data_IF_825572584512
#
_entry.id   IF_825572584512
#
_cell.length_a   1.000
_cell.length_b   1.000
_cell.length_c   1.000
_cell.angle_alpha   90.00
_cell.angle_beta   90.00
_cell.angle_gamma   90.00
#
_symmetry.space_group_name_H-M   'P 1'
#
loop_
_entity.id
_entity.type
_entity.pdbx_description
1 polymer ?
#
# COMPACT_ATOMS: atom_id res chain seq x y z
N UNK A 1 -5.42 -10.26 14.77
CA UNK A 1 -4.30 -9.32 14.05
C UNK A 1 -4.15 -9.60 12.62
N UNK A 2 -3.73 -8.45 11.77
CA UNK A 2 -3.23 -8.71 10.75
C UNK A 2 -2.81 -9.64 10.25
N UNK A 3 -1.47 -10.09 10.77
CA UNK A 3 -0.63 -11.00 10.62
C UNK A 3 -1.38 -12.69 10.39
N UNK A 4 -2.16 -12.52 11.37
CA UNK A 4 -3.32 -14.22 11.52
C UNK A 4 -3.89 -14.46 10.30
N UNK A 5 -4.57 -13.23 9.73
CA UNK A 5 -5.44 -13.61 8.51
C UNK A 5 -4.81 -13.08 7.22
N UNK A 6 -2.99 -13.10 7.30
CA UNK A 6 -2.07 -13.20 6.56
C UNK A 6 -1.43 -14.60 6.42
N UNK A 7 -1.56 -15.24 7.21
CA UNK A 7 -0.61 -16.85 7.33
C UNK A 7 -1.88 -17.73 7.34
N UNK A 8 -3.04 -17.66 7.62
CA UNK A 8 -4.36 -18.21 7.30
C UNK A 8 -4.61 -18.34 5.53
N UNK A 9 -4.27 -16.96 4.93
CA UNK A 9 -4.87 -16.85 3.61
C UNK A 9 -3.72 -17.30 2.35
N UNK A 10 -2.42 -16.96 3.19
CA UNK A 10 -1.28 -16.93 1.89
C UNK A 10 0.00 -17.84 2.89
N UNK A 11 -0.22 -18.91 2.02
CA UNK A 11 0.63 -20.28 3.00
C UNK A 11 2.11 -20.36 2.14
N UNK A 12 2.24 -19.00 1.20
CA UNK A 12 4.15 -19.29 0.90
C UNK A 12 4.59 -17.53 0.32
N UNK A 13 5.25 -17.38 1.29
CA UNK A 13 5.49 -15.65 0.95
C UNK A 13 6.96 -15.85 1.52
N UNK A 14 7.72 -14.95 -0.06
CA UNK A 14 9.11 -15.38 0.29
C UNK A 14 9.78 -13.54 1.15
N UNK A 15 9.06 -12.90 0.55
CA UNK A 15 9.34 -11.39 0.80
C UNK A 15 8.05 -10.33 1.08
N UNK A 16 8.39 -9.55 1.99
CA UNK A 16 7.31 -8.53 1.76
C UNK A 16 7.54 -6.89 1.43
N UNK A 17 6.86 -6.77 0.78
CA UNK A 17 7.51 -4.97 0.04
C UNK A 17 6.59 -3.97 0.50
N UNK A 18 7.04 -2.87 0.94
CA UNK A 18 6.01 -1.58 1.09
C UNK A 18 6.29 -1.01 1.08
N UNK A 19 5.35 0.15 0.27
CA UNK A 19 5.44 1.58 -0.31
C UNK A 19 5.74 2.36 0.81
N UNK A 20 6.84 3.37 0.61
CA UNK A 20 7.63 4.02 1.67
C UNK A 20 6.16 5.40 1.46
N UNK A 21 5.64 6.20 2.36
CA UNK A 21 6.37 5.94 3.58
C UNK A 21 5.25 5.54 4.54
N UNK A 22 4.04 5.41 4.55
CA UNK A 22 2.98 4.95 5.12
C UNK A 22 2.94 3.61 5.47
N UNK A 23 3.66 2.53 3.84
CA UNK A 23 3.00 1.16 4.39
C UNK A 23 4.91 0.50 5.37
N UNK A 24 5.58 1.32 5.47
CA UNK A 24 7.05 0.74 5.88
C UNK A 24 6.79 0.15 7.42
N UNK A 25 6.50 1.15 8.48
CA UNK A 25 6.23 0.76 9.46
C UNK A 25 4.94 -0.61 9.85
N UNK A 26 4.08 -0.62 8.59
CA UNK A 26 3.22 -1.78 8.56
C UNK A 26 4.09 -3.10 8.15
N UNK A 27 4.76 -2.63 7.44
CA UNK A 27 5.32 -3.42 6.66
C UNK A 27 6.45 -4.39 7.65
N UNK A 28 7.47 -3.61 8.29
CA UNK A 28 8.40 -3.78 8.69
C UNK A 28 7.38 -5.05 10.32
N UNK A 29 6.06 -4.42 10.88
CA UNK A 29 5.92 -5.20 11.83
C UNK A 29 5.12 -6.45 11.16
N UNK A 30 4.57 -6.59 10.34
CA UNK A 30 4.56 -8.11 9.50
C UNK A 30 5.21 -8.78 9.11
N UNK A 31 6.59 -8.68 8.77
CA UNK A 31 7.30 -9.14 8.73
C UNK A 31 7.92 -9.90 9.61
N UNK A 32 8.17 -8.83 10.71
CA UNK A 32 8.63 -9.56 12.20
C UNK A 32 7.86 -10.52 12.56
N UNK A 33 6.30 -10.51 12.40
CA UNK A 33 5.33 -11.85 13.23
C UNK A 33 5.36 -12.71 11.75
N UNK A 34 5.62 -12.65 11.08
CA UNK A 34 5.75 -13.75 9.91
C UNK A 34 6.89 -14.25 9.39
N UNK A 35 8.26 -13.56 10.05
CA UNK A 35 9.50 -13.74 10.21
C UNK A 35 9.66 -14.13 8.33
N UNK A 36 9.40 -12.87 7.89
CA UNK A 36 10.13 -12.61 6.33
C UNK A 36 10.78 -11.46 6.25
N UNK A 37 11.65 -11.16 5.33
CA UNK A 37 12.28 -9.98 4.97
C UNK A 37 11.41 -9.16 4.42
N UNK A 38 11.70 -7.92 4.88
CA UNK A 38 10.71 -6.91 4.47
C UNK A 38 11.85 -5.51 4.10
N UNK A 39 11.42 -5.26 2.76
CA UNK A 39 11.77 -4.19 1.87
C UNK A 39 10.86 -3.22 1.60
N UNK A 40 11.65 -2.00 1.24
CA UNK A 40 10.49 -1.13 0.70
C UNK A 40 11.05 -0.34 -0.49
N UNK A 41 9.71 0.27 -1.15
CA UNK A 41 10.24 1.27 -2.64
C UNK A 41 9.62 2.31 -1.72
N UNK A 42 10.68 3.34 -2.52
CA UNK A 42 10.20 4.77 -2.04
C UNK A 42 10.08 5.79 -3.43
N UNK A 43 9.82 6.69 -3.49
CA UNK A 43 9.39 7.64 -4.77
C UNK A 43 10.51 7.92 -5.25
N UNK A 44 11.09 8.05 -6.06
CA UNK A 44 12.36 9.04 -6.82
C UNK A 44 11.99 9.43 -8.09
N UNK A 45 11.54 10.64 -8.58
CA UNK A 45 11.03 11.76 -9.87
C UNK A 45 9.34 10.99 -9.65
N UNK A 46 8.91 11.05 -8.99
CA UNK A 46 7.52 10.60 -9.05
C UNK A 46 6.96 8.81 -9.27
N UNK A 47 8.09 7.64 -9.22
CA UNK A 47 7.84 6.85 -9.65
C UNK A 47 8.61 6.19 -8.66
N UNK A 48 7.66 4.73 -7.99
CA UNK A 48 8.67 3.95 -7.17
C UNK A 48 9.54 3.17 -7.43
N UNK A 49 10.65 3.27 -6.68
CA UNK A 49 11.93 2.47 -7.01
C UNK A 49 12.43 1.50 -5.89
N UNK A 50 13.01 1.09 -5.88
CA UNK A 50 13.47 0.30 -4.93
C UNK A 50 15.21 0.60 -5.02
N UNK A 51 15.84 1.00 -3.37
CA UNK A 51 16.87 1.66 -3.36
C UNK A 51 17.41 1.32 -2.09
N UNK A 52 18.33 1.75 -1.62
CA UNK A 52 19.55 1.26 -0.43
C UNK A 52 19.82 -0.19 -0.64
N UNK A 53 20.27 -0.17 -2.02
CA UNK A 53 20.50 -1.92 -2.04
C UNK A 53 19.23 -3.42 -2.07
N UNK A 54 18.34 -2.54 -1.89
CA UNK A 54 16.91 -3.73 -2.04
C UNK A 54 16.74 -4.33 -3.66
N UNK A 55 16.84 -5.26 -3.21
CA UNK A 55 16.12 -6.14 -4.89
C UNK A 55 15.33 -7.11 -4.51
N UNK A 56 14.41 -7.27 -5.56
CA UNK A 56 13.64 -8.68 -5.24
C UNK A 56 14.43 -9.82 -6.27
N UNK A 57 14.48 -11.05 -5.89
CA UNK A 57 14.64 -12.12 -5.89
C UNK A 57 14.15 -12.31 -7.24
N UNK A 58 14.76 -13.06 -7.91
CA UNK A 58 13.91 -13.73 -9.60
C UNK A 58 13.01 -14.78 -8.64
N UNK A 59 11.42 -15.04 -8.88
CA UNK A 59 10.75 -16.20 -9.12
C UNK A 59 10.43 -16.09 -7.53
N UNK A 60 10.83 -14.55 -6.45
CA UNK A 60 10.29 -14.80 -4.98
C UNK A 60 8.70 -14.12 -5.12
N UNK A 61 8.37 -14.87 -4.19
CA UNK A 61 6.70 -14.83 -4.21
C UNK A 61 6.61 -13.60 -3.08
N UNK A 62 5.96 -12.69 -3.41
CA UNK A 62 5.89 -11.15 -2.76
C UNK A 62 4.59 -10.75 -2.65
N UNK A 63 4.52 -10.60 -0.93
CA UNK A 63 3.19 -9.93 -0.12
C UNK A 63 3.49 -8.48 -0.59
N UNK A 64 2.57 -7.18 -0.76
CA UNK A 64 2.57 -5.95 -1.03
C UNK A 64 1.57 -5.60 0.30
N UNK A 65 2.39 -4.71 1.30
CA UNK A 65 2.04 -4.72 2.63
C UNK A 65 2.00 -2.81 2.34
N UNK A 66 0.37 -1.84 2.81
CA UNK A 66 0.57 -0.92 2.86
C UNK A 66 -0.60 -0.44 4.12
N UNK A 67 -0.34 0.79 4.74
CA UNK A 67 -1.27 1.31 5.71
C UNK A 67 -2.69 1.35 5.24
N UNK A 68 -2.88 2.00 4.24
CA UNK A 68 -4.25 2.51 3.65
C UNK A 68 -4.37 2.13 2.41
N UNK A 69 -4.84 1.20 1.48
CA UNK A 69 -5.49 0.95 0.23
C UNK A 69 -6.41 1.69 -0.30
N UNK A 70 -6.32 2.83 -1.24
CA UNK A 70 -7.90 3.57 -1.90
C UNK A 70 -8.11 3.17 -3.21
N UNK A 71 -7.62 3.50 -4.27
CA UNK A 71 -7.96 3.54 -5.62
C UNK A 71 -6.94 2.09 -5.88
N UNK A 72 -5.82 1.89 -4.84
CA UNK A 72 -4.96 0.98 -5.25
C UNK A 72 -3.79 0.94 -6.60
N UNK A 73 -3.90 2.74 -6.31
CA UNK A 73 -2.74 3.24 -7.70
C UNK A 73 -1.33 2.89 -6.95
N UNK A 74 -0.86 2.93 -5.56
CA UNK A 74 0.40 2.59 -5.23
C UNK A 74 1.06 1.36 -5.06
N UNK A 75 -0.34 0.54 -4.82
CA UNK A 75 0.13 -1.03 -4.93
C UNK A 75 0.29 -1.79 -6.37
N UNK A 76 -0.75 -0.97 -7.31
CA UNK A 76 -0.20 -1.61 -8.95
C UNK A 76 1.21 -0.82 -9.49
N UNK A 77 1.61 0.25 -8.85
CA UNK A 77 3.34 0.49 -9.34
C UNK A 77 4.14 -0.30 -8.50
N UNK A 78 4.25 -1.05 -7.42
CA UNK A 78 4.74 -1.93 -6.55
C UNK A 78 4.89 -3.00 -7.82
N UNK A 79 3.46 -3.82 -8.16
CA UNK A 79 3.68 -4.69 -8.98
C UNK A 79 4.42 -4.38 -10.29
N UNK A 80 4.35 -3.26 -10.41
CA UNK A 80 5.33 -3.53 -11.71
C UNK A 80 6.70 -3.32 -11.30
N UNK A 81 7.18 -3.38 -10.36
CA UNK A 81 8.51 -3.62 -9.57
C UNK A 81 8.82 -5.11 -9.55
N UNK A 82 7.49 -5.90 -9.11
CA UNK A 82 7.52 -7.40 -8.86
C UNK A 82 7.57 -7.75 -10.33
N UNK A 83 6.72 -7.52 -10.88
CA UNK A 83 7.56 -8.04 -12.59
C UNK A 83 8.70 -7.72 -13.10
N UNK A 84 8.76 -6.48 -12.92
CA UNK A 84 10.45 -6.15 -13.43
C UNK A 84 11.78 -7.19 -13.14
N UNK A 85 11.34 -7.65 -12.01
CA UNK A 85 11.89 -8.67 -10.89
C UNK A 85 11.72 -10.12 -11.77
N UNK A 86 10.90 -10.67 -12.28
CA UNK A 86 10.79 -11.64 -12.45
C UNK A 86 10.04 -12.55 -11.15
N UNK A 87 9.34 -11.56 -10.13
CA UNK A 87 9.06 -12.56 -8.95
C UNK A 87 7.16 -12.74 -9.51
N UNK A 88 6.90 -12.95 -8.18
CA UNK A 88 5.19 -13.15 -8.04
C UNK A 88 4.80 -12.30 -6.75
N UNK A 89 3.37 -12.06 -7.70
CA UNK A 89 2.45 -11.46 -6.65
C UNK A 89 2.13 -12.47 -5.75
N UNK A 90 2.21 -12.19 -4.50
CA UNK A 90 1.08 -13.58 -3.37
C UNK A 90 -0.33 -12.70 -3.55
N UNK A 91 -0.14 -11.15 -3.39
CA UNK A 91 -1.30 -10.20 -3.10
C UNK A 91 -0.89 -8.74 -2.34
N UNK A 92 -2.39 -8.29 -1.36
CA UNK A 92 -2.50 -7.32 -1.18
C UNK A 92 -2.39 -7.53 0.56
N UNK A 93 -2.19 -6.67 1.94
CA UNK A 93 -2.84 -6.57 2.77
C UNK A 93 -2.23 -5.25 3.34
N UNK A 94 -3.55 -4.89 4.04
CA UNK A 94 -3.44 -3.25 4.59
C UNK A 94 -4.13 -3.26 6.14
N UNK A 95 -3.67 -2.26 6.60
CA UNK A 95 -4.39 -1.82 8.14
C UNK A 95 -6.10 -1.40 7.36
N UNK A 96 -5.81 -0.66 6.67
CA UNK A 96 -7.63 0.26 6.68
C UNK A 96 -7.74 -0.35 4.68
N UNK A 97 -8.81 -0.95 4.79
CA UNK A 97 -9.26 -0.92 3.04
C UNK A 97 -10.53 0.09 2.92
N UNK A 98 -10.20 0.67 2.26
CA UNK A 98 -10.83 1.94 1.94
C UNK A 98 -11.57 1.84 0.23
N UNK A 99 -11.25 0.54 -0.63
CA UNK A 99 -11.27 0.38 -1.77
C UNK A 99 -12.93 0.53 -2.04
N UNK A 100 -13.96 1.38 -2.94
CA UNK A 100 -14.86 1.18 -3.18
C UNK A 100 -14.57 0.44 -4.94
N UNK A 101 -14.06 1.27 -5.58
CA UNK A 101 -13.67 0.63 -7.09
C UNK A 101 -12.17 0.52 -7.36
N UNK A 102 -11.51 -0.67 -7.14
CA UNK A 102 -9.86 -0.83 -7.62
C UNK A 102 -9.94 -1.71 -8.67
N UNK A 103 -8.95 -1.46 -9.18
CA UNK A 103 -8.33 -1.97 -10.72
C UNK A 103 -7.34 -3.24 -10.01
N UNK A 104 -7.08 -3.30 -8.58
CA UNK A 104 -6.65 -4.43 -8.26
C UNK A 104 -7.33 -5.92 -8.17
N UNK A 105 -6.91 -6.69 -8.92
CA UNK A 105 -7.15 -8.45 -9.67
C UNK A 105 -7.04 -9.23 -7.85
N UNK A 106 -5.95 -8.99 -7.53
CA UNK A 106 -5.40 -10.07 -6.58
C UNK A 106 -6.59 -9.58 -5.18
N UNK A 107 -6.70 -10.50 -4.27
CA UNK A 107 -7.50 -10.72 -3.03
C UNK A 107 -6.93 -9.51 -2.18
N UNK A 108 -7.27 -8.88 -1.28
CA UNK A 108 -6.80 -7.53 -0.24
C UNK A 108 -7.41 -7.69 0.90
N UNK A 109 -6.34 -8.31 2.11
CA UNK A 109 -6.44 -9.12 2.87
C UNK A 109 -6.22 -7.22 4.11
N UNK A 110 -7.15 -6.97 4.77
CA UNK A 110 -7.26 -6.00 5.76
C UNK A 110 -7.75 -6.23 7.23
N UNK A 111 -7.11 -5.47 8.03
CA UNK A 111 -7.65 -5.61 9.89
C UNK A 111 -8.78 -4.90 9.28
N UNK A 112 -8.94 -3.39 8.75
CA UNK A 112 -10.86 -3.08 8.72
C UNK A 112 -10.97 -2.94 7.16
N UNK A 113 -12.06 -3.00 7.02
CA UNK A 113 -12.59 -2.50 6.05
C UNK A 113 -13.68 -1.06 6.02
N UNK A 114 -13.20 0.25 5.32
CA UNK A 114 -14.36 1.70 5.63
C UNK A 114 -14.68 1.97 4.64
N UNK A 115 -16.42 1.83 4.28
CA UNK A 115 -16.87 2.71 3.06
C UNK A 115 -16.91 4.15 3.68
N UNK A 116 -15.91 4.92 3.05
CA UNK A 116 -15.89 6.18 3.31
C UNK A 116 -16.43 7.00 2.33
N UNK A 117 -17.47 7.92 2.24
CA UNK A 117 -17.59 8.47 1.00
C UNK A 117 -16.92 9.35 0.21
N UNK A 118 -16.53 9.16 -0.95
CA UNK A 118 -16.22 10.10 -1.86
C UNK A 118 -17.04 11.23 -2.93
N UNK A 119 -16.40 12.56 -2.53
CA UNK A 119 -17.82 12.94 -3.43
C UNK A 119 -16.72 13.97 -4.53
N UNK A 120 -17.76 14.29 -5.64
CA UNK A 120 -17.19 15.14 -6.48
C UNK A 120 -16.75 16.79 -5.77
N UNK A 121 -16.16 17.46 -6.25
CA UNK A 121 -16.19 18.87 -6.03
C UNK A 121 -17.27 19.53 -6.63
N UNK A 122 -17.90 19.15 -7.33
CA UNK A 122 -18.92 20.01 -7.82
C UNK A 122 -20.26 19.66 -7.51
N UNK A 123 -20.40 18.28 -6.66
CA UNK A 123 -21.72 17.27 -6.40
C UNK A 123 -20.86 17.29 -4.72
N UNK A 124 -20.78 18.32 -4.20
CA UNK A 124 -20.23 18.52 -2.61
C UNK A 124 -21.78 18.40 -2.10
N UNK A 125 -22.36 17.51 -0.49
CA UNK A 125 -23.62 17.44 0.24
C UNK A 125 -23.39 19.08 0.66
N UNK A 126 -24.76 19.90 1.15
CA UNK A 126 -24.38 21.22 1.99
C UNK A 126 -23.72 20.81 3.01
N UNK A 127 -23.63 19.51 4.01
CA UNK A 127 -22.87 19.95 5.29
C UNK A 127 -21.45 19.92 4.79
N UNK A 128 -20.93 19.83 3.52
CA UNK A 128 -19.82 19.49 3.25
C UNK A 128 -18.87 20.43 2.74
N UNK A 129 -19.66 21.93 2.41
CA UNK A 129 -19.70 22.84 1.34
C UNK A 129 -19.54 23.62 1.96
N UNK A 130 -19.49 23.76 3.27
CA UNK A 130 -19.11 24.77 4.67
C UNK A 130 -17.95 24.67 5.16
N UNK A 131 -17.54 23.29 5.33
CA UNK A 131 -15.94 22.48 5.58
C UNK A 131 -14.97 23.38 4.88
N UNK A 132 -13.82 23.98 5.02
CA UNK A 132 -12.49 24.45 4.85
C UNK A 132 -11.66 22.99 4.26
N UNK A 133 -11.51 23.22 3.08
CA UNK A 133 -10.42 22.07 2.54
C UNK A 133 -9.70 22.16 3.00
N UNK A 134 -9.55 21.17 4.18
CA UNK A 134 -7.51 21.41 4.50
C UNK A 134 -6.86 19.63 3.52
N UNK A 135 -5.53 19.97 3.18
CA UNK A 135 -4.11 19.35 2.33
C UNK A 135 -3.69 18.40 3.52
N UNK A 136 -4.53 17.16 3.75
CA UNK A 136 -3.30 16.76 5.09
C UNK A 136 -2.19 16.29 4.57
N UNK A 137 -1.12 15.89 5.31
CA UNK A 137 0.09 15.54 5.01
C UNK A 137 1.56 15.85 4.11
N UNK A 138 2.56 15.82 3.69
CA UNK A 138 3.83 16.26 3.89
C UNK A 138 3.56 16.52 2.49
N UNK A 139 2.87 15.71 1.27
CA UNK A 139 2.69 16.05 -0.42
C UNK A 139 2.86 17.60 -0.55
N UNK A 140 2.14 18.48 0.12
CA UNK A 140 1.81 19.83 -0.21
C UNK A 140 2.28 21.02 0.78
N UNK A 141 3.24 20.56 1.28
CA UNK A 141 4.19 21.29 2.11
C UNK A 141 4.94 22.37 1.14
N UNK A 142 4.54 23.06 0.30
CA UNK A 142 5.82 24.29 -0.40
C UNK A 142 6.47 24.58 1.37
N UNK A 143 7.81 24.31 1.00
CA UNK A 143 8.57 24.90 1.70
C UNK A 143 8.83 26.35 1.97
N UNK A 144 8.12 26.69 2.63
CA UNK A 144 8.11 28.46 2.47
C UNK A 144 9.52 28.85 2.91
N UNK A 145 9.87 29.01 2.06
CA UNK A 145 11.54 29.83 2.26
C UNK A 145 11.09 31.27 2.62
#
# INVERSE_FOLDING_TARGET
SLANKIKKKFKKIDLILAPAMGGVIIGYEIGKLLKKETIFCERVNGKFTLRRGFNIKKGARVLIIEDVITTGKSSLECVKLIKKSNAKLVGFACLIDRTSKTKLKNEIISQVKLKIPTYNKKNLPSYIKEIPVTKPGSRFLKWLN
#
